data_IF_991129588621
#
_entry.id   IF_991129588621
#
_cell.length_a   1.000
_cell.length_b   1.000
_cell.length_c   1.000
_cell.angle_alpha   90.00
_cell.angle_beta   90.00
_cell.angle_gamma   90.00
#
_symmetry.space_group_name_H-M   'P 1'
#
loop_
_entity.id
_entity.type
_entity.pdbx_description
1 polymer ?
#
# COMPACT_ATOMS: atom_id res chain seq x y z
N UNK A 1 0.00 -12.24 -1.92
CA UNK A 1 -0.98 -13.65 -1.18
C UNK A 1 -2.00 -14.16 -2.29
N UNK A 2 -3.15 -12.97 -2.40
CA UNK A 2 -4.06 -13.29 -3.21
C UNK A 2 -3.86 -14.02 -4.81
N UNK A 3 -3.24 -13.64 -5.58
CA UNK A 3 -2.47 -14.27 -6.40
C UNK A 3 -1.72 -15.64 -6.43
N UNK A 4 -0.74 -15.48 -5.63
CA UNK A 4 -0.41 -16.85 -5.66
C UNK A 4 -1.20 -17.77 -4.48
N UNK A 5 -2.25 -17.78 -4.10
CA UNK A 5 -3.24 -18.16 -3.51
C UNK A 5 -4.28 -18.67 -4.26
N UNK A 6 -4.46 -17.74 -5.46
CA UNK A 6 -5.54 -18.23 -6.67
C UNK A 6 -4.64 -19.48 -7.43
N UNK A 7 -3.42 -18.94 -7.94
CA UNK A 7 -2.59 -20.06 -8.04
C UNK A 7 -2.13 -21.28 -7.72
N UNK A 8 -2.15 -21.69 -6.39
CA UNK A 8 -2.48 -22.70 -5.61
C UNK A 8 -3.59 -23.46 -5.66
N UNK A 9 -4.81 -22.83 -5.51
CA UNK A 9 -6.38 -23.66 -5.81
C UNK A 9 -5.83 -23.96 -7.40
N UNK A 10 -4.96 -24.07 -9.01
CA UNK A 10 -5.23 -23.97 -9.70
C UNK A 10 -5.75 -22.98 -10.86
N UNK A 11 -6.15 -22.25 -10.43
CA UNK A 11 -6.40 -20.98 -11.37
C UNK A 11 -5.27 -20.46 -12.88
N UNK A 12 -5.74 -20.25 -13.93
CA UNK A 12 -4.32 -20.43 -14.93
C UNK A 12 -3.75 -19.13 -15.04
N UNK A 13 -2.61 -19.04 -15.09
CA UNK A 13 -1.92 -17.65 -15.55
C UNK A 13 -2.75 -16.76 -16.73
N UNK A 14 -3.12 -15.60 -15.72
CA UNK A 14 -3.41 -14.43 -16.68
C UNK A 14 -4.82 -14.82 -16.91
N UNK A 15 -5.99 -15.34 -15.52
CA UNK A 15 -7.05 -15.52 -15.85
C UNK A 15 -7.98 -14.50 -14.88
N UNK A 16 -9.10 -14.08 -15.42
CA UNK A 16 -9.82 -13.07 -14.51
C UNK A 16 -10.08 -13.56 -13.11
N UNK A 17 -10.26 -15.05 -12.82
CA UNK A 17 -10.12 -15.58 -11.47
C UNK A 17 -9.01 -15.19 -10.20
N UNK A 18 -7.99 -15.23 -11.24
CA UNK A 18 -6.76 -14.62 -10.80
C UNK A 18 -6.69 -13.02 -9.70
N UNK A 19 -7.27 -12.12 -10.97
CA UNK A 19 -7.65 -11.02 -10.77
C UNK A 19 -8.52 -11.07 -9.71
N UNK A 20 -9.72 -11.77 -9.79
CA UNK A 20 -10.59 -11.45 -8.79
C UNK A 20 -10.17 -12.03 -7.50
N UNK A 21 -9.55 -13.11 -6.97
CA UNK A 21 -8.98 -13.73 -5.99
C UNK A 21 -8.04 -12.77 -5.51
N UNK A 22 -7.20 -11.72 -6.09
CA UNK A 22 -6.14 -10.89 -5.55
C UNK A 22 -6.84 -9.76 -5.32
N UNK A 23 -7.89 -8.95 -5.73
CA UNK A 23 -9.03 -8.15 -5.48
C UNK A 23 -9.66 -8.18 -4.39
N UNK A 24 -10.21 -9.51 -3.83
CA UNK A 24 -10.99 -10.39 -3.11
C UNK A 24 -10.14 -9.84 -1.70
N UNK A 25 -8.88 -10.79 -1.33
CA UNK A 25 -7.57 -10.65 -0.21
C UNK A 25 -7.30 -9.17 -0.13
N UNK A 26 -7.34 -7.72 -1.12
CA UNK A 26 -7.03 -6.34 -1.03
C UNK A 26 -8.29 -5.91 -0.55
N UNK A 27 -9.44 -6.16 -1.03
CA UNK A 27 -10.65 -5.89 -0.33
C UNK A 27 -10.73 -6.12 1.36
N UNK A 28 -10.88 -7.67 1.82
CA UNK A 28 -10.45 -8.05 2.61
C UNK A 28 -9.60 -7.28 4.04
N UNK A 29 -8.50 -7.21 3.21
CA UNK A 29 -7.39 -6.57 4.04
C UNK A 29 -7.70 -5.15 4.54
N UNK A 30 -8.47 -4.59 3.29
CA UNK A 30 -8.86 -3.04 3.40
C UNK A 30 -9.96 -2.89 4.80
N UNK A 31 -10.97 -4.21 4.53
CA UNK A 31 -11.82 -3.88 5.32
C UNK A 31 -11.54 -4.21 6.85
N UNK A 32 -10.84 -5.48 6.81
CA UNK A 32 -10.45 -5.71 8.43
C UNK A 32 -9.23 -4.56 9.19
N UNK A 33 -8.83 -3.70 8.43
CA UNK A 33 -8.35 -2.39 8.98
C UNK A 33 -8.72 -0.83 9.55
N UNK A 34 -10.38 -1.47 8.21
CA UNK A 34 -11.34 -0.52 8.45
C UNK A 34 -11.64 -0.75 10.22
N UNK A 35 -11.46 -2.10 10.13
CA UNK A 35 -12.51 -2.56 11.95
C UNK A 35 -11.36 -2.32 12.95
N UNK A 36 -10.15 -2.38 12.60
CA UNK A 36 -9.46 -2.25 13.71
C UNK A 36 -9.22 -0.79 14.17
N UNK A 37 -9.44 -0.05 13.37
CA UNK A 37 -9.03 1.63 13.69
C UNK A 37 -10.07 2.03 14.40
N UNK A 38 -10.11 1.97 16.06
CA UNK A 38 -11.00 2.86 17.30
C UNK A 38 -10.45 3.68 17.29
N UNK A 39 -10.75 5.02 17.46
CA UNK A 39 -10.13 6.45 17.67
C UNK A 39 -9.11 6.56 19.02
N UNK A 40 -9.07 4.71 19.77
CA UNK A 40 -8.23 5.16 20.85
C UNK A 40 -6.90 4.04 20.56
N UNK A 41 -6.88 3.30 19.72
CA UNK A 41 -5.95 2.70 19.41
C UNK A 41 -4.60 3.31 20.19
N UNK A 42 -3.75 2.47 20.76
CA UNK A 42 -2.02 3.31 20.98
C UNK A 42 -1.25 2.55 20.23
N UNK A 43 -1.27 1.89 19.39
CA UNK A 43 -0.38 1.39 18.06
C UNK A 43 -0.63 2.43 16.95
N UNK A 44 0.05 2.76 16.05
CA UNK A 44 0.66 3.67 14.94
C UNK A 44 0.15 2.74 14.03
N UNK A 45 -1.12 2.85 12.90
CA UNK A 45 -1.64 2.64 11.76
C UNK A 45 -0.47 2.23 11.29
N UNK A 46 0.67 2.75 10.79
CA UNK A 46 1.76 2.16 9.74
C UNK A 46 2.25 0.75 10.08
N UNK A 47 2.32 0.96 12.09
CA UNK A 47 2.71 -0.73 12.66
C UNK A 47 2.01 -1.68 11.79
N UNK A 48 0.70 -1.53 12.19
CA UNK A 48 -0.18 -2.40 11.61
C UNK A 48 -0.19 -2.97 10.54
N UNK A 49 -0.52 -1.87 9.32
CA UNK A 49 -0.05 -1.86 8.32
C UNK A 49 1.24 -3.22 8.03
N UNK A 50 2.14 -2.75 8.29
CA UNK A 50 3.60 -3.23 8.48
C UNK A 50 3.57 -4.32 8.99
N UNK A 51 3.00 -5.01 10.28
CA UNK A 51 2.78 -6.40 10.28
C UNK A 51 1.98 -7.25 9.44
N UNK A 52 0.77 -6.82 9.06
CA UNK A 52 0.04 -7.54 8.57
C UNK A 52 0.08 -7.79 7.29
N UNK A 53 1.27 -7.13 6.74
CA UNK A 53 1.77 -7.31 5.48
C UNK A 53 3.15 -8.02 5.55
N UNK A 54 3.79 -8.05 6.59
CA UNK A 54 5.03 -8.84 7.03
C UNK A 54 4.32 -10.71 7.18
N UNK A 55 3.28 -10.78 7.69
CA UNK A 55 2.19 -11.92 8.00
C UNK A 55 1.97 -12.47 6.32
N UNK A 56 1.17 -11.20 6.01
CA UNK A 56 0.84 -12.01 4.67
C UNK A 56 2.01 -12.62 3.63
N UNK A 57 3.65 -11.64 3.65
CA UNK A 57 4.78 -11.95 2.91
C UNK A 57 5.11 -13.60 3.47
N UNK A 58 5.27 -13.69 4.48
CA UNK A 58 5.61 -15.14 5.26
C UNK A 58 4.22 -16.01 4.77
N UNK A 59 3.24 -15.77 4.57
CA UNK A 59 2.81 -16.90 4.40
C UNK A 59 2.46 -16.72 2.38
N UNK A 60 2.56 -15.95 2.04
CA UNK A 60 3.27 -16.19 0.30
C UNK A 60 4.31 -16.96 0.18
N UNK A 61 5.31 -16.46 0.89
CA UNK A 61 6.51 -17.32 0.71
C UNK A 61 6.17 -18.86 1.37
N UNK A 62 5.65 -19.26 1.91
CA UNK A 62 5.47 -20.52 2.67
C UNK A 62 4.28 -21.46 1.50
N UNK A 63 3.71 -20.74 0.95
CA UNK A 63 3.59 -21.09 -1.01
C UNK A 63 4.44 -21.31 -1.84
N UNK A 64 4.93 -20.44 -1.97
CA UNK A 64 5.79 -20.62 -2.99
C UNK A 64 7.20 -21.40 -3.09
N UNK A 65 7.54 -21.71 -1.41
CA UNK A 65 8.73 -22.74 -1.00
C UNK A 65 8.48 -23.67 -1.96
N UNK A 66 7.42 -24.07 -2.40
CA UNK A 66 6.97 -25.60 -2.73
C UNK A 66 7.58 -25.83 -5.02
N UNK A 67 7.46 -24.76 -4.95
CA UNK A 67 8.14 -24.66 -6.70
C UNK A 67 9.31 -24.49 -7.03
N UNK A 68 9.48 -24.97 -7.99
CA UNK A 68 11.06 -25.49 -8.27
C UNK A 68 11.67 -23.80 -8.47
N UNK A 69 10.92 -22.92 -8.84
CA UNK A 69 11.58 -21.42 -9.20
C UNK A 69 11.29 -20.51 -7.76
N UNK A 70 11.40 -20.62 -7.14
CA UNK A 70 10.81 -20.25 -5.48
C UNK A 70 11.54 -18.96 -5.45
N UNK A 71 12.52 -19.24 -5.21
CA UNK A 71 13.68 -18.37 -4.99
C UNK A 71 13.44 -17.20 -5.96
N UNK A 72 13.15 -17.14 -7.57
CA UNK A 72 13.24 -16.28 -8.52
C UNK A 72 12.39 -15.27 -8.12
N UNK A 73 11.12 -16.14 -7.69
CA UNK A 73 9.75 -15.44 -7.16
C UNK A 73 9.53 -14.45 -5.70
N UNK A 74 10.57 -15.02 -5.22
CA UNK A 74 10.63 -14.85 -3.81
C UNK A 74 11.55 -13.27 -3.96
N UNK A 75 12.59 -13.20 -5.05
CA UNK A 75 13.38 -12.22 -4.83
C UNK A 75 12.39 -11.28 -5.69
N UNK A 76 11.68 -11.39 -6.74
CA UNK A 76 10.94 -10.37 -7.86
C UNK A 76 9.79 -9.93 -6.43
N UNK A 77 9.44 -10.65 -5.56
CA UNK A 77 8.28 -10.18 -4.86
C UNK A 77 9.26 -9.42 -3.76
N UNK A 78 10.34 -9.31 -3.76
CA UNK A 78 11.32 -8.78 -2.20
C UNK A 78 11.39 -7.43 -2.87
N UNK A 79 12.35 -7.27 -4.27
CA UNK A 79 13.39 -6.43 -4.54
C UNK A 79 12.37 -5.49 -6.15
N UNK A 80 11.35 -6.31 -6.55
CA UNK A 80 11.13 -5.97 -7.44
C UNK A 80 11.69 -5.91 -8.99
N UNK A 81 11.08 -5.40 -10.03
CA UNK A 81 11.77 -5.60 -11.22
C UNK A 81 11.54 -4.18 -11.86
N UNK A 82 12.35 -3.44 -11.16
CA UNK A 82 12.18 -1.59 -11.71
C UNK A 82 12.86 -1.48 -12.84
N UNK A 83 14.12 -1.78 -13.08
CA UNK A 83 14.78 -1.62 -14.73
C UNK A 83 14.25 -2.76 -15.94
N UNK A 84 13.20 -3.85 -15.28
CA UNK A 84 12.55 -4.19 -17.13
C UNK A 84 11.05 -3.87 -16.72
N UNK A 85 10.70 -2.43 -15.41
CA UNK A 85 9.01 -2.00 -16.14
C UNK A 85 9.46 -1.08 -17.69
N UNK A 86 8.13 -1.80 -18.06
CA UNK A 86 7.62 -1.28 -19.63
C UNK A 86 7.36 -0.26 -19.47
N UNK A 87 7.47 1.50 -20.31
CA UNK A 87 6.94 2.87 -20.34
C UNK A 87 5.54 2.71 -20.40
N UNK A 88 5.07 1.49 -20.47
CA UNK A 88 3.41 1.31 -21.09
C UNK A 88 2.66 1.16 -18.95
N UNK A 89 3.28 0.56 -18.32
CA UNK A 89 3.05 0.57 -16.83
C UNK A 89 3.21 1.80 -16.23
N UNK A 90 4.38 2.58 -16.83
CA UNK A 90 4.77 3.58 -15.70
C UNK A 90 3.34 4.91 -16.11
N UNK A 91 3.30 4.53 -17.68
CA UNK A 91 1.88 5.19 -17.84
C UNK A 91 0.71 5.67 -17.21
N UNK A 92 0.31 3.95 -17.00
CA UNK A 92 -0.93 3.67 -16.41
C UNK A 92 -1.30 3.55 -15.06
N UNK A 93 0.25 3.65 -14.26
CA UNK A 93 -0.08 4.03 -12.99
C UNK A 93 0.78 5.52 -12.80
N UNK A 94 1.10 6.31 -13.23
CA UNK A 94 0.93 7.24 -13.24
C UNK A 94 -0.41 8.08 -13.18
N UNK A 95 -1.23 7.59 -14.56
CA UNK A 95 -2.61 7.83 -14.25
C UNK A 95 -3.33 8.06 -12.96
N UNK A 96 -2.97 6.58 -13.15
CA UNK A 96 -3.90 5.70 -11.35
C UNK A 96 -3.71 6.61 -10.42
N UNK A 97 -2.28 6.95 -10.02
CA UNK A 97 -2.14 7.89 -8.99
C UNK A 97 -2.28 9.29 -9.19
N UNK A 98 -2.52 9.64 -10.32
CA UNK A 98 -2.96 11.43 -10.33
C UNK A 98 -4.70 11.22 -9.96
N UNK A 99 -5.26 10.09 -10.59
CA UNK A 99 -6.93 10.20 -10.21
C UNK A 99 -6.71 10.17 -8.42
N UNK A 100 -5.87 8.71 -8.42
CA UNK A 100 -6.35 9.17 -6.46
C UNK A 100 -5.78 10.30 -5.95
N UNK A 101 -4.69 11.12 -6.52
CA UNK A 101 -4.29 12.27 -6.01
C UNK A 101 -5.24 13.21 -5.69
N UNK A 102 -6.19 13.53 -7.05
CA UNK A 102 -6.90 14.65 -7.38
C UNK A 102 -8.20 14.36 -6.36
N UNK A 103 -8.88 12.79 -6.03
CA UNK A 103 -9.63 12.47 -5.30
C UNK A 103 -9.29 13.16 -3.72
N UNK A 104 -7.76 12.57 -3.49
CA UNK A 104 -7.62 13.25 -1.51
C UNK A 104 -7.50 14.69 -1.95
N UNK A 105 -7.26 15.41 -3.09
CA UNK A 105 -6.62 16.71 -3.18
C UNK A 105 -8.30 17.66 -2.66
N UNK A 106 -9.47 17.19 -3.69
CA UNK A 106 -10.75 17.55 -3.62
C UNK A 106 -11.41 17.12 -2.41
N UNK A 107 -11.38 16.34 -1.53
CA UNK A 107 -11.97 15.64 -0.39
C UNK A 107 -10.77 16.33 0.72
N UNK A 108 -9.54 16.94 0.48
CA UNK A 108 -8.48 17.52 1.00
C UNK A 108 -9.43 17.87 2.73
N UNK A 109 -10.77 18.76 2.90
CA UNK A 109 -11.50 19.59 3.47
C UNK A 109 -12.04 18.73 4.64
N UNK A 110 -12.28 17.30 4.16
CA UNK A 110 -13.62 16.57 5.28
C UNK A 110 -11.66 15.51 5.84
N UNK A 111 -10.97 15.45 4.92
CA UNK A 111 -9.80 14.56 5.36
C UNK A 111 -8.41 15.66 6.80
N UNK A 112 -8.86 16.71 6.11
CA UNK A 112 -7.93 17.73 7.37
C UNK A 112 -9.10 17.96 8.91
N UNK A 113 -10.37 17.61 8.41
CA UNK A 113 -11.66 18.10 9.65
C UNK A 113 -11.16 17.20 10.83
N UNK A 114 -10.87 15.73 10.01
CA UNK A 114 -10.96 13.87 10.70
C UNK A 114 -9.17 14.35 11.63
N UNK A 115 -8.70 14.80 11.12
CA UNK A 115 -7.08 14.83 11.30
C UNK A 115 -7.47 15.80 13.09
N UNK A 116 -8.07 16.40 13.09
CA UNK A 116 -8.28 17.79 13.82
C UNK A 116 -9.36 17.07 14.91
N UNK A 117 -9.73 16.07 14.59
CA UNK A 117 -11.02 15.57 15.77
C UNK A 117 -12.10 16.27 15.89
N UNK A 118 -12.02 17.14 15.27
CA UNK A 118 -13.69 17.51 14.72
C UNK A 118 -14.99 16.63 14.38
N UNK A 119 -15.92 16.22 15.06
CA UNK A 119 -17.07 15.66 14.97
C UNK A 119 -17.67 15.83 13.53
N UNK A 120 -17.33 15.18 12.96
CA UNK A 120 -17.69 14.81 10.94
C UNK A 120 -18.85 13.73 11.38
N UNK A 121 -20.11 13.63 10.55
CA UNK A 121 -20.95 12.74 9.84
C UNK A 121 -20.24 11.70 8.99
N UNK A 122 -20.37 10.62 9.51
CA UNK A 122 -19.84 9.57 8.44
C UNK A 122 -18.16 9.39 8.40
N UNK A 123 -17.72 9.29 9.76
CA UNK A 123 -16.11 9.16 9.89
C UNK A 123 -15.60 8.01 9.53
N UNK A 124 -16.53 6.22 9.45
CA UNK A 124 -16.19 5.50 8.88
C UNK A 124 -15.78 5.35 7.47
N UNK A 125 -16.67 6.27 6.94
CA UNK A 125 -16.50 6.24 5.43
C UNK A 125 -15.33 6.77 5.05
N UNK A 126 -15.05 7.59 5.44
CA UNK A 126 -14.18 8.97 4.78
C UNK A 126 -12.86 8.27 5.39
N UNK A 127 -12.43 7.36 6.80
CA UNK A 127 -11.27 6.31 7.02
C UNK A 127 -11.73 5.55 5.58
N UNK A 128 -12.42 4.61 5.43
CA UNK A 128 -12.54 3.51 4.71
C UNK A 128 -12.15 3.60 3.00
N UNK A 129 -12.36 5.43 2.56
CA UNK A 129 -11.86 5.67 1.42
C UNK A 129 -10.69 5.84 1.15
N UNK A 130 -10.19 6.96 2.75
CA UNK A 130 -8.90 7.02 2.63
C UNK A 130 -7.52 5.78 2.60
N UNK A 131 -8.18 4.74 3.53
CA UNK A 131 -7.17 3.63 3.56
C UNK A 131 -7.44 2.49 2.57
N UNK A 132 -8.09 2.47 1.70
CA UNK A 132 -9.02 1.56 0.43
C UNK A 132 -7.94 2.08 -0.56
N UNK A 133 -7.99 3.68 -0.63
CA UNK A 133 -6.98 4.01 -1.33
C UNK A 133 -5.57 3.95 -1.78
N UNK A 134 -5.20 4.70 -0.06
CA UNK A 134 -3.92 4.17 0.18
C UNK A 134 -3.43 2.38 0.08
N UNK A 135 -4.26 1.18 0.33
CA UNK A 135 -4.08 -0.13 0.47
C UNK A 135 -3.66 -0.08 -1.62
N UNK A 136 -4.66 0.75 -2.27
CA UNK A 136 -4.65 0.59 -3.51
C UNK A 136 -3.05 0.93 -4.30
N UNK A 137 -2.71 2.41 -3.76
CA UNK A 137 -1.64 3.02 -4.11
C UNK A 137 -0.17 1.91 -3.27
N UNK A 138 -0.50 1.14 -2.38
CA UNK A 138 0.90 0.65 -1.52
C UNK A 138 0.36 -0.79 -2.25
N UNK A 139 -0.38 -1.38 -3.26
CA UNK A 139 -0.38 -3.13 -3.35
C UNK A 139 0.17 -2.73 -4.80
N UNK A 140 -0.33 -1.41 -5.45
CA UNK A 140 0.08 -1.27 -6.97
C UNK A 140 1.52 -0.70 -7.10
N UNK A 141 2.49 -0.20 -5.95
CA UNK A 141 3.55 0.61 -6.15
C UNK A 141 4.28 -1.35 -5.59
N UNK A 142 3.88 -2.17 -4.83
CA UNK A 142 4.76 -3.26 -4.22
C UNK A 142 4.95 -4.12 -5.47
N UNK A 143 3.83 -4.50 -6.12
CA UNK A 143 3.57 -5.12 -7.26
C UNK A 143 4.53 -5.10 -8.90
N UNK A 144 5.43 -3.61 -8.40
CA UNK A 144 6.34 -2.93 -9.43
C UNK A 144 7.65 -2.71 -9.14
N UNK A 145 7.74 -2.59 -7.73
CA UNK A 145 9.03 -2.04 -7.00
C UNK A 145 9.47 -3.18 -6.01
N UNK A 146 8.81 -3.87 -5.81
CA UNK A 146 8.80 -4.61 -4.98
C UNK A 146 8.49 -4.10 -3.34
N UNK A 147 8.29 -5.27 -2.47
CA UNK A 147 8.07 -4.76 -0.71
C UNK A 147 9.35 -4.05 -0.26
N UNK A 148 10.41 -4.17 -0.36
CA UNK A 148 11.59 -3.71 0.65
C UNK A 148 11.67 -1.72 0.37
N UNK A 149 11.64 -1.86 -1.15
CA UNK A 149 11.80 -0.72 -1.54
C UNK A 149 10.33 0.25 -0.81
N UNK A 150 9.15 -0.01 -1.26
CA UNK A 150 8.05 0.53 -0.81
C UNK A 150 7.71 0.73 0.34
N UNK A 151 8.25 -0.11 1.20
CA UNK A 151 7.88 0.26 2.53
C UNK A 151 9.30 1.09 2.65
N UNK A 152 10.27 0.75 2.65
CA UNK A 152 11.43 1.76 2.66
C UNK A 152 11.44 3.25 2.60
N UNK A 153 10.88 3.39 1.11
CA UNK A 153 10.17 4.82 0.90
C UNK A 153 8.56 5.50 1.56
N UNK A 154 7.93 4.60 1.95
CA UNK A 154 6.85 4.88 3.25
C UNK A 154 7.09 5.31 4.70
N UNK A 155 8.16 4.29 4.98
CA UNK A 155 8.16 4.32 6.32
C UNK A 155 9.76 5.86 6.75
N UNK A 156 10.78 5.62 6.39
CA UNK A 156 11.89 6.07 6.35
C UNK A 156 11.47 7.93 5.90
N UNK A 157 10.54 8.10 5.31
CA UNK A 157 10.14 9.56 4.90
C UNK A 157 9.28 9.68 6.35
N UNK A 158 8.31 8.96 6.64
CA UNK A 158 7.04 9.20 7.46
C UNK A 158 7.89 9.33 8.20
N UNK A 159 8.84 8.84 9.36
CA UNK A 159 9.23 8.48 10.27
C UNK A 159 10.35 10.01 10.58
N UNK A 160 11.31 10.40 9.58
CA UNK A 160 12.04 11.97 9.51
C UNK A 160 11.16 12.89 9.53
N UNK A 161 10.26 12.65 8.78
CA UNK A 161 8.73 13.76 8.48
C UNK A 161 8.81 14.57 10.36
N UNK A 162 8.37 13.21 10.94
CA UNK A 162 7.25 13.26 12.21
C UNK A 162 8.53 13.81 13.05
N UNK A 163 9.72 13.62 12.92
CA UNK A 163 10.68 13.96 14.02
C UNK A 163 10.81 15.59 13.79
N UNK A 164 10.47 15.80 12.23
CA UNK A 164 11.28 16.96 12.05
C UNK A 164 10.34 18.19 11.76
N UNK A 165 8.99 17.73 11.46
CA UNK A 165 8.04 18.68 11.15
C UNK A 165 6.98 18.67 12.23
N UNK A 166 6.54 19.84 13.34
CA UNK A 166 5.66 20.03 13.95
C UNK A 166 4.05 20.36 13.30
N UNK A 167 4.04 20.08 11.85
CA UNK A 167 2.96 20.73 10.93
C UNK A 167 2.92 19.59 10.10
N UNK A 168 1.44 19.03 9.35
CA UNK A 168 1.21 18.63 8.86
C UNK A 168 1.80 19.24 7.42
N UNK A 169 1.97 20.29 6.83
CA UNK A 169 2.54 20.78 5.62
C UNK A 169 4.07 20.46 6.13
N UNK A 170 4.81 21.06 6.54
CA UNK A 170 5.76 20.54 6.94
C UNK A 170 6.57 19.27 6.78
N UNK A 171 5.38 18.27 7.57
CA UNK A 171 5.64 16.71 7.05
C UNK A 171 5.77 16.35 5.70
N UNK A 172 4.47 16.87 5.11
CA UNK A 172 4.72 16.58 3.66
C UNK A 172 6.04 16.68 2.80
N UNK A 173 5.57 17.95 3.30
CA UNK A 173 7.43 19.03 1.78
C UNK A 173 8.55 18.33 2.41
N UNK A 174 8.74 17.82 3.61
CA UNK A 174 10.11 16.71 4.04
C UNK A 174 9.80 15.47 3.31
N UNK A 175 8.96 15.01 3.60
CA UNK A 175 8.64 13.67 2.84
C UNK A 175 8.89 13.18 1.36
N UNK A 176 8.28 14.34 0.68
CA UNK A 176 8.24 14.63 -0.29
C UNK A 176 10.07 14.67 -0.81
N UNK A 177 10.63 16.12 -0.65
CA UNK A 177 11.93 16.32 -0.41
C UNK A 177 12.96 14.61 -0.47
N UNK A 178 12.51 14.03 0.39
CA UNK A 178 13.21 12.51 0.66
C UNK A 178 12.82 11.71 -0.38
N UNK A 179 11.46 11.53 -0.95
CA UNK A 179 11.06 10.63 -1.80
C UNK A 179 12.13 11.36 -3.13
N UNK A 180 12.44 12.17 -3.43
CA UNK A 180 12.94 12.86 -4.26
C UNK A 180 14.54 12.80 -4.46
N UNK A 181 15.06 12.87 -3.37
CA UNK A 181 16.59 12.49 -3.17
C UNK A 181 16.59 11.35 -3.32
N UNK A 182 15.81 10.45 -2.50
CA UNK A 182 16.26 9.03 -2.46
C UNK A 182 15.85 8.04 -4.24
N UNK A 183 15.28 9.14 -4.90
CA UNK A 183 14.98 8.34 -5.88
C UNK A 183 15.82 9.09 -7.17
N UNK A 184 16.78 9.63 -6.84
CA UNK A 184 18.05 9.88 -7.99
C UNK A 184 18.98 9.44 -7.66
#
# INVERSE_FOLDING_TARGET
MGSVFGKTIGFEDHSWELYVSSLGFAMLAAFLFSLIKSDHSKIPVEAMIGTGYAFSSALTILMIVKTPESAEQIKEMLVGSILLVSPKVIIKTAIFYTIIGIIHFVFRKQIYARSNHQKIDKAVLWDFIFYGTFSVVVTSSVSIAGVLLVFSFLVVPAIVSIMLGDSIKKQLIIGWSFGLIAST
#
